data_IF_189957055436
#
_entry.id   IF_189957055436
#
_cell.length_a   1.000
_cell.length_b   1.000
_cell.length_c   1.000
_cell.angle_alpha   90.00
_cell.angle_beta   90.00
_cell.angle_gamma   90.00
#
_symmetry.space_group_name_H-M   'P 1'
#
loop_
_entity.id
_entity.type
_entity.pdbx_description
1 polymer ?
#
# COMPACT_ATOMS: atom_id res chain seq x y z
N UNK A 1 26.36 -21.98 -43.33
CA UNK A 1 25.34 -22.51 -42.20
C UNK A 1 25.71 -23.04 -41.27
N UNK A 2 25.99 -24.43 -41.30
CA UNK A 2 26.62 -25.10 -39.63
C UNK A 2 27.79 -24.59 -39.20
N UNK A 3 28.78 -23.93 -39.84
CA UNK A 3 29.69 -23.02 -38.89
C UNK A 3 29.43 -22.43 -37.82
N UNK A 4 28.77 -21.31 -38.76
CA UNK A 4 28.29 -20.37 -37.95
C UNK A 4 27.01 -20.96 -36.36
N UNK A 5 26.22 -21.82 -36.70
CA UNK A 5 25.39 -22.18 -35.70
C UNK A 5 25.98 -23.39 -34.75
N UNK A 6 27.20 -23.70 -35.30
CA UNK A 6 28.41 -24.81 -34.23
C UNK A 6 29.05 -23.23 -33.65
N UNK A 7 29.04 -22.60 -33.76
CA UNK A 7 29.89 -21.36 -32.96
C UNK A 7 29.17 -21.45 -31.71
N UNK A 8 30.79 -21.53 -30.26
CA UNK A 8 30.45 -21.08 -29.19
C UNK A 8 30.05 -19.52 -28.60
N UNK A 9 30.56 -18.75 -29.34
CA UNK A 9 30.09 -17.80 -29.49
C UNK A 9 28.73 -17.29 -29.81
N UNK A 10 28.74 -17.83 -30.92
CA UNK A 10 27.10 -16.96 -31.64
C UNK A 10 25.88 -18.21 -30.38
N UNK A 11 25.88 -19.37 -29.66
CA UNK A 11 25.51 -19.85 -29.01
C UNK A 11 25.15 -19.47 -27.61
N UNK A 12 26.77 -18.60 -27.20
CA UNK A 12 26.17 -17.69 -25.91
C UNK A 12 25.44 -16.88 -26.64
N UNK A 13 25.59 -15.70 -27.50
CA UNK A 13 24.63 -14.17 -27.66
C UNK A 13 23.48 -14.89 -27.72
N UNK A 14 23.21 -16.35 -28.48
CA UNK A 14 21.96 -16.91 -28.64
C UNK A 14 20.86 -17.02 -27.18
N UNK A 15 22.16 -17.72 -26.32
CA UNK A 15 21.82 -17.47 -25.29
C UNK A 15 20.64 -16.85 -24.34
N UNK A 16 21.37 -15.40 -24.36
CA UNK A 16 20.34 -14.22 -23.90
C UNK A 16 19.14 -13.77 -24.13
N UNK A 17 18.51 -14.52 -24.85
CA UNK A 17 17.12 -14.64 -25.49
C UNK A 17 16.59 -15.26 -24.74
N UNK A 18 16.91 -16.51 -24.10
CA UNK A 18 16.36 -17.36 -22.94
C UNK A 18 15.98 -16.07 -21.77
N UNK A 19 16.64 -15.59 -21.27
CA UNK A 19 16.94 -14.68 -20.20
C UNK A 19 15.68 -13.36 -20.69
N UNK A 20 15.68 -13.08 -21.68
CA UNK A 20 14.53 -12.07 -22.82
C UNK A 20 13.08 -12.76 -21.84
N UNK A 21 13.10 -14.21 -22.18
CA UNK A 21 12.06 -14.83 -21.96
C UNK A 21 11.29 -14.80 -20.47
N UNK A 22 12.82 -15.47 -19.81
CA UNK A 22 12.86 -15.79 -18.68
C UNK A 22 11.96 -14.57 -17.79
N UNK A 23 12.71 -13.30 -18.32
CA UNK A 23 12.35 -12.37 -17.50
C UNK A 23 10.79 -12.03 -17.71
N UNK A 24 10.19 -12.24 -19.36
CA UNK A 24 9.01 -11.87 -19.51
C UNK A 24 8.10 -12.78 -18.11
N UNK A 25 8.55 -13.84 -18.42
CA UNK A 25 7.66 -15.06 -17.46
C UNK A 25 7.55 -14.57 -15.76
N UNK A 26 9.07 -14.28 -15.35
CA UNK A 26 9.29 -13.19 -14.16
C UNK A 26 8.19 -12.21 -13.79
N UNK A 27 8.30 -11.11 -14.76
CA UNK A 27 7.12 -10.29 -14.70
C UNK A 27 5.74 -10.58 -14.71
N UNK A 28 5.20 -11.49 -15.62
CA UNK A 28 3.83 -11.91 -15.59
C UNK A 28 3.85 -12.73 -14.28
N UNK A 29 5.18 -13.44 -13.43
CA UNK A 29 4.72 -13.65 -12.04
C UNK A 29 4.49 -12.56 -11.25
N UNK A 30 4.84 -11.56 -11.51
CA UNK A 30 5.00 -10.08 -10.40
C UNK A 30 3.67 -9.49 -10.59
N UNK A 31 3.52 -9.38 -11.81
CA UNK A 31 2.03 -9.04 -12.30
C UNK A 31 0.60 -9.68 -11.41
N UNK A 32 0.93 -10.71 -11.65
CA UNK A 32 -0.42 -11.97 -11.21
C UNK A 32 -0.51 -11.66 -10.04
N UNK A 33 0.40 -11.28 -8.71
CA UNK A 33 0.39 -10.83 -7.24
C UNK A 33 0.00 -9.72 -7.02
N UNK A 34 -0.07 -8.38 -7.66
CA UNK A 34 -0.16 -6.95 -8.07
C UNK A 34 -1.78 -6.97 -8.56
N UNK A 35 -2.11 -8.06 -10.01
CA UNK A 35 -2.83 -7.19 -10.43
C UNK A 35 -4.01 -8.43 -10.71
N UNK A 36 -5.22 -8.37 -10.87
CA UNK A 36 -5.96 -9.06 -11.92
C UNK A 36 -6.05 -8.95 -13.15
N UNK A 37 -6.19 -9.61 -14.23
CA UNK A 37 -6.25 -10.04 -15.36
C UNK A 37 -7.65 -10.24 -16.15
N UNK A 38 -7.79 -9.27 -17.07
CA UNK A 38 -8.95 -9.22 -18.28
C UNK A 38 -8.87 -9.31 -19.00
N UNK A 39 -9.26 -10.71 -19.40
CA UNK A 39 -8.20 -11.05 -21.19
C UNK A 39 -9.81 -10.71 -21.77
N UNK A 40 -9.90 -9.81 -22.82
CA UNK A 40 -10.84 -9.13 -23.76
C UNK A 40 -10.75 -10.29 -24.82
N UNK A 41 -9.41 -10.74 -25.44
CA UNK A 41 -9.70 -11.94 -26.69
C UNK A 41 -8.87 -13.25 -25.94
N UNK A 42 -9.64 -13.76 -25.92
CA UNK A 42 -8.62 -14.76 -24.97
C UNK A 42 -7.96 -16.22 -26.57
N UNK A 43 -8.96 -16.24 -27.31
CA UNK A 43 -7.88 -16.63 -28.62
C UNK A 43 -7.08 -15.76 -28.63
N UNK A 44 -6.88 -14.93 -29.50
CA UNK A 44 -5.46 -14.21 -30.11
C UNK A 44 -4.46 -14.10 -28.47
N UNK A 45 -4.76 -14.15 -27.53
CA UNK A 45 -3.55 -14.41 -26.55
C UNK A 45 -3.11 -16.10 -26.09
N UNK A 46 -3.87 -16.49 -26.23
CA UNK A 46 -3.62 -17.90 -26.54
C UNK A 46 -2.70 -18.24 -27.62
N UNK A 47 -2.93 -17.90 -28.44
CA UNK A 47 -2.24 -18.01 -30.11
C UNK A 47 -0.86 -17.20 -29.73
N UNK A 48 -0.77 -16.00 -29.05
CA UNK A 48 0.31 -15.23 -29.28
C UNK A 48 1.36 -16.02 -28.20
N UNK A 49 0.67 -16.23 -27.68
CA UNK A 49 1.65 -17.35 -26.26
C UNK A 49 2.57 -17.93 -26.30
N UNK A 50 1.65 -19.10 -27.29
CA UNK A 50 1.87 -20.53 -27.79
C UNK A 50 3.15 -20.14 -28.86
N UNK A 51 3.05 -19.42 -29.90
CA UNK A 51 4.10 -19.05 -30.77
C UNK A 51 5.18 -18.49 -30.25
N UNK A 52 5.23 -17.61 -29.60
CA UNK A 52 6.38 -16.74 -28.40
C UNK A 52 6.84 -17.90 -27.68
N UNK A 53 5.91 -19.13 -26.65
CA UNK A 53 6.42 -19.59 -26.04
C UNK A 53 7.68 -20.95 -26.63
N UNK A 54 7.39 -21.34 -27.80
CA UNK A 54 6.55 -22.64 -29.34
C UNK A 54 8.47 -21.95 -29.75
N UNK A 55 8.81 -20.22 -29.97
CA UNK A 55 9.94 -19.80 -30.40
C UNK A 55 11.17 -19.98 -29.28
N UNK A 56 10.20 -19.99 -28.35
CA UNK A 56 11.50 -19.46 -27.14
C UNK A 56 11.87 -21.24 -26.73
N UNK A 57 11.08 -22.00 -26.64
CA UNK A 57 11.48 -23.21 -26.57
C UNK A 57 12.50 -23.77 -27.85
N UNK A 58 12.59 -23.70 -29.13
CA UNK A 58 13.42 -23.62 -29.99
C UNK A 58 14.49 -23.35 -29.73
N UNK A 59 15.02 -22.42 -28.66
CA UNK A 59 16.21 -21.43 -29.01
C UNK A 59 16.57 -21.44 -27.50
N UNK A 60 15.84 -22.26 -26.39
CA UNK A 60 16.41 -22.67 -25.44
C UNK A 60 17.00 -24.22 -25.47
N UNK A 61 16.60 -25.36 -26.09
CA UNK A 61 16.75 -25.73 -26.77
C UNK A 61 18.07 -26.46 -27.46
N UNK A 62 18.07 -25.53 -28.23
CA UNK A 62 19.58 -25.11 -29.32
C UNK A 62 20.63 -24.81 -28.04
N UNK A 63 20.27 -23.51 -27.36
CA UNK A 63 21.18 -23.21 -26.21
C UNK A 63 21.22 -24.19 -24.99
N UNK A 64 20.74 -24.92 -25.13
CA UNK A 64 20.58 -25.99 -23.66
C UNK A 64 22.15 -25.73 -22.62
N UNK A 65 22.72 -26.02 -23.39
CA UNK A 65 23.92 -26.70 -22.36
C UNK A 65 24.70 -24.99 -22.05
N UNK A 66 24.55 -24.19 -22.26
CA UNK A 66 25.15 -22.60 -22.09
C UNK A 66 24.47 -22.86 -20.80
N UNK A 67 25.01 -22.13 -19.69
CA UNK A 67 25.09 -21.78 -18.66
C UNK A 67 23.66 -21.19 -18.10
N UNK A 68 23.64 -19.98 -18.67
CA UNK A 68 22.49 -19.18 -18.99
C UNK A 68 21.18 -19.83 -19.09
N UNK A 69 20.88 -20.63 -19.55
CA UNK A 69 19.74 -20.72 -20.37
C UNK A 69 19.58 -22.34 -19.79
N UNK A 70 20.46 -22.92 -18.57
CA UNK A 70 20.25 -23.75 -17.12
C UNK A 70 19.55 -23.36 -16.69
N UNK A 71 20.07 -21.86 -16.15
CA UNK A 71 19.79 -21.16 -14.88
C UNK A 71 18.32 -20.93 -15.23
N UNK A 72 17.92 -20.33 -16.47
CA UNK A 72 16.38 -19.64 -16.56
C UNK A 72 15.50 -20.89 -17.16
N UNK A 73 15.95 -22.21 -17.03
CA UNK A 73 15.45 -23.68 -16.90
C UNK A 73 14.97 -23.95 -15.59
N UNK A 74 15.49 -23.00 -14.53
CA UNK A 74 15.32 -23.51 -13.56
C UNK A 74 14.47 -22.76 -12.75
N UNK A 75 14.11 -21.47 -13.45
CA UNK A 75 13.43 -20.15 -12.79
C UNK A 75 11.96 -19.91 -13.11
N UNK A 76 12.09 -20.48 -14.84
CA UNK A 76 10.87 -20.57 -15.54
C UNK A 76 9.53 -21.16 -14.59
N UNK A 77 9.77 -22.09 -13.90
CA UNK A 77 8.29 -22.81 -13.08
C UNK A 77 8.51 -22.54 -12.16
N UNK A 78 9.52 -22.38 -10.98
CA UNK A 78 8.99 -21.58 -9.75
C UNK A 78 8.36 -20.12 -9.81
N UNK A 79 8.81 -19.14 -11.06
CA UNK A 79 8.32 -17.90 -11.84
C UNK A 79 6.80 -18.22 -12.00
N UNK A 80 6.22 -19.56 -12.40
CA UNK A 80 4.93 -19.26 -12.79
C UNK A 80 3.97 -19.83 -11.47
N UNK A 81 4.48 -20.24 -10.80
CA UNK A 81 3.44 -20.48 -9.46
C UNK A 81 2.49 -19.63 -8.74
N UNK A 82 2.75 -18.17 -9.09
CA UNK A 82 1.78 -17.12 -8.64
C UNK A 82 0.66 -16.50 -9.17
N UNK A 83 1.04 -17.32 -11.00
CA UNK A 83 0.96 -16.77 -12.00
C UNK A 83 -0.61 -18.35 -11.75
N UNK A 84 -0.36 -19.73 -12.26
CA UNK A 84 -1.12 -20.71 -11.71
C UNK A 84 -2.11 -20.49 -10.52
N UNK A 85 -1.91 -20.02 -9.29
CA UNK A 85 -2.87 -19.80 -8.15
C UNK A 85 -3.16 -18.58 -8.41
N UNK A 86 -2.97 -17.49 -8.65
CA UNK A 86 -3.98 -16.80 -8.95
C UNK A 86 -4.71 -16.59 -10.33
N UNK A 87 -4.30 -16.72 -11.57
CA UNK A 87 -5.19 -16.48 -12.38
C UNK A 87 -5.06 -17.87 -12.75
N UNK A 88 -5.45 -18.74 -11.94
CA UNK A 88 -6.42 -20.17 -12.04
C UNK A 88 -7.82 -19.91 -12.81
N UNK A 89 -8.09 -20.41 -14.11
CA UNK A 89 -8.80 -20.85 -15.14
C UNK A 89 -8.33 -20.03 -16.68
N UNK A 90 -7.39 -19.23 -16.47
CA UNK A 90 -6.92 -18.28 -17.90
C UNK A 90 -5.76 -19.79 -18.36
N UNK A 91 -6.06 -20.83 -18.48
CA UNK A 91 -5.28 -21.60 -18.92
C UNK A 91 -4.46 -21.18 -20.10
N UNK A 92 -5.28 -21.21 -21.68
CA UNK A 92 -4.23 -20.14 -22.50
C UNK A 92 -3.00 -19.46 -22.18
N UNK A 93 -3.13 -18.85 -21.59
CA UNK A 93 -1.69 -18.37 -21.26
C UNK A 93 -0.66 -19.28 -20.05
N UNK A 94 -1.39 -19.98 -19.14
CA UNK A 94 -0.82 -20.80 -18.19
C UNK A 94 0.31 -21.91 -19.00
N UNK A 95 -1.09 -22.79 -20.02
CA UNK A 95 -0.45 -24.25 -20.49
C UNK A 95 0.60 -23.94 -21.31
N UNK A 96 1.27 -22.88 -22.86
CA UNK A 96 1.91 -23.20 -23.09
C UNK A 96 3.64 -22.83 -22.58
N UNK A 97 3.42 -21.74 -21.27
CA UNK A 97 4.82 -21.31 -20.36
C UNK A 97 4.80 -22.64 -19.85
N UNK A 98 3.82 -23.48 -18.79
CA UNK A 98 4.69 -24.54 -18.25
C UNK A 98 5.52 -25.68 -19.21
N UNK A 99 4.27 -25.93 -20.35
CA UNK A 99 4.68 -26.78 -21.13
C UNK A 99 6.35 -26.74 -21.49
N UNK A 100 6.82 -25.27 -21.99
CA UNK A 100 7.80 -25.43 -21.77
C UNK A 100 9.36 -25.14 -20.62
N UNK A 101 8.46 -24.81 -19.75
CA UNK A 101 9.24 -24.76 -18.60
C UNK A 101 9.71 -26.33 -17.84
N UNK A 102 8.66 -27.55 -18.24
CA UNK A 102 8.36 -28.39 -17.81
C UNK A 102 9.87 -29.67 -18.71
N UNK A 103 10.04 -29.16 -20.34
CA UNK A 103 10.17 -29.58 -21.73
C UNK A 103 11.63 -29.46 -21.05
N UNK A 104 12.35 -27.85 -21.18
CA UNK A 104 13.52 -27.36 -21.19
C UNK A 104 13.98 -27.72 -19.88
N UNK A 105 13.26 -27.42 -18.33
CA UNK A 105 14.18 -28.42 -17.09
C UNK A 105 14.49 -29.73 -17.50
N UNK A 106 13.73 -30.83 -18.23
CA UNK A 106 13.72 -31.72 -17.99
C UNK A 106 14.84 -32.27 -19.00
N UNK A 107 14.67 -31.27 -20.35
CA UNK A 107 15.84 -31.55 -21.49
C UNK A 107 17.30 -30.60 -21.58
N UNK A 108 17.54 -30.22 -20.26
CA UNK A 108 18.63 -28.91 -19.83
C UNK A 108 19.88 -29.83 -19.78
N UNK A 109 20.70 -29.14 -20.44
CA UNK A 109 22.37 -29.39 -20.50
C UNK A 109 22.81 -30.19 -18.83
N UNK A 110 21.91 -29.84 -17.77
CA UNK A 110 22.31 -30.04 -16.28
C UNK A 110 21.94 -31.18 -16.11
N UNK A 111 22.86 -31.56 -14.82
CA UNK A 111 23.40 -33.44 -14.73
C UNK A 111 22.07 -33.62 -13.82
N UNK A 112 21.80 -35.10 -14.15
CA UNK A 112 20.23 -35.51 -13.81
C UNK A 112 19.87 -35.61 -12.60
N UNK A 113 21.00 -35.92 -11.38
CA UNK A 113 20.89 -35.60 -9.42
C UNK A 113 19.70 -34.05 -9.62
N UNK A 114 20.70 -33.08 -10.57
CA UNK A 114 19.82 -31.47 -10.17
C UNK A 114 19.19 -31.40 -10.76
N UNK A 115 18.56 -31.95 -12.08
CA UNK A 115 17.17 -31.79 -12.76
C UNK A 115 16.22 -32.91 -11.80
N UNK A 116 16.77 -33.93 -11.15
CA UNK A 116 15.53 -34.87 -10.01
C UNK A 116 15.22 -33.91 -8.84
N UNK A 117 16.41 -33.58 -8.36
CA UNK A 117 16.13 -32.63 -7.31
C UNK A 117 15.54 -31.51 -7.35
N UNK A 118 15.32 -30.87 -8.31
CA UNK A 118 14.57 -29.49 -8.80
C UNK A 118 13.47 -29.89 -9.18
N UNK A 119 12.97 -30.61 -9.93
CA UNK A 119 11.97 -31.36 -10.27
C UNK A 119 11.11 -31.62 -9.15
N UNK A 120 11.81 -32.25 -7.89
CA UNK A 120 10.54 -32.92 -6.87
C UNK A 120 10.28 -31.53 -5.98
N UNK A 121 11.44 -30.54 -5.82
CA UNK A 121 11.30 -29.51 -5.33
C UNK A 121 10.35 -28.52 -5.48
N UNK A 122 10.34 -28.35 -6.79
CA UNK A 122 9.25 -27.39 -7.61
C UNK A 122 7.87 -27.88 -7.60
N UNK A 123 7.78 -29.43 -7.65
CA UNK A 123 6.47 -30.28 -7.40
C UNK A 123 5.91 -30.12 -6.11
N UNK A 124 7.04 -30.45 -5.19
CA UNK A 124 6.05 -29.99 -3.78
C UNK A 124 5.52 -28.37 -3.65
N UNK A 125 6.61 -27.67 -3.91
CA UNK A 125 5.98 -26.38 -4.45
C UNK A 125 4.78 -26.27 -4.64
N UNK A 126 4.27 -26.27 -5.86
CA UNK A 126 3.06 -26.49 -6.55
C UNK A 126 2.34 -27.34 -5.36
N UNK A 127 2.42 -28.21 -5.21
CA UNK A 127 0.96 -29.24 -4.65
C UNK A 127 1.30 -28.47 -3.41
N UNK A 128 2.02 -27.86 -2.38
CA UNK A 128 2.16 -26.87 -0.83
C UNK A 128 1.09 -26.08 -1.42
N UNK A 129 1.86 -24.67 -2.50
CA UNK A 129 1.01 -23.59 -3.14
C UNK A 129 -0.01 -23.64 -3.11
N UNK A 130 -1.01 -24.52 -4.18
CA UNK A 130 -2.31 -25.08 -4.27
C UNK A 130 -2.78 -25.50 -2.86
N UNK A 131 -2.44 -26.23 -2.33
CA UNK A 131 -3.35 -26.57 -1.22
C UNK A 131 -3.29 -25.68 -0.12
N UNK A 132 -2.08 -24.65 0.29
CA UNK A 132 -2.38 -23.36 0.99
C UNK A 132 -3.05 -22.49 0.58
N UNK A 133 -3.01 -21.97 -0.97
CA UNK A 133 -4.03 -20.80 -1.71
C UNK A 133 -5.49 -21.65 -1.46
N UNK A 134 -5.67 -23.12 -1.41
CA UNK A 134 -6.79 -23.39 -1.20
C UNK A 134 -7.38 -23.14 -0.08
N UNK A 135 -6.68 -23.94 1.11
CA UNK A 135 -7.26 -23.25 2.90
C UNK A 135 -7.59 -21.89 2.64
N UNK A 136 -6.46 -21.16 2.42
CA UNK A 136 -6.27 -19.89 2.24
C UNK A 136 -8.42 -19.31 2.01
N UNK A 137 -8.31 -19.82 0.56
CA UNK A 137 -9.46 -19.37 0.16
C UNK A 137 -10.49 -19.55 0.61
N UNK A 138 -10.42 -20.77 0.92
CA UNK A 138 -12.15 -21.92 1.53
C UNK A 138 -12.10 -21.24 2.58
N UNK A 139 -11.12 -21.18 3.96
CA UNK A 139 -11.52 -20.42 5.17
C UNK A 139 -11.32 -18.79 5.19
N UNK A 140 -10.76 -18.22 4.75
CA UNK A 140 -10.90 -16.80 4.93
C UNK A 140 -11.70 -16.00 4.10
N UNK A 141 -12.17 -16.26 2.89
CA UNK A 141 -12.83 -15.81 1.63
C UNK A 141 -14.10 -15.95 1.93
N UNK A 142 -14.73 -15.20 3.11
CA UNK A 142 -16.34 -14.95 3.02
C UNK A 142 -16.92 -15.43 1.53
N UNK A 143 -18.14 -16.44 1.49
CA UNK A 143 -18.91 -16.35 0.18
C UNK A 143 -20.03 -14.88 0.09
N UNK A 144 -19.70 -13.90 0.55
CA UNK A 144 -20.51 -12.69 -0.15
C UNK A 144 -20.91 -12.68 -1.27
N UNK A 145 -22.36 -12.81 -1.59
CA UNK A 145 -22.96 -12.23 -3.02
C UNK A 145 -23.01 -10.73 -3.00
N UNK A 146 -21.87 -9.86 -3.65
CA UNK A 146 -21.98 -8.88 -4.18
C UNK A 146 -22.65 -8.88 -5.62
N UNK A 147 -23.97 -7.93 -5.62
CA UNK A 147 -24.21 -6.94 -6.68
C UNK A 147 -23.78 -5.88 -7.23
N UNK A 148 -23.16 -5.90 -8.47
CA UNK A 148 -22.81 -4.27 -8.59
C UNK A 148 -23.97 -3.99 -9.46
N UNK A 149 -24.50 -2.59 -8.76
CA UNK A 149 -25.75 -1.91 -9.22
C UNK A 149 -25.24 -1.10 -10.81
N UNK A 150 -24.05 0.12 -10.42
CA UNK A 150 -23.77 0.46 -10.93
C UNK A 150 -22.39 1.11 -11.07
N UNK A 151 -21.60 0.74 -12.13
CA UNK A 151 -20.40 1.45 -12.26
C UNK A 151 -20.08 2.67 -13.31
N UNK A 152 -19.32 3.72 -12.89
CA UNK A 152 -18.75 4.67 -14.00
C UNK A 152 -17.37 5.30 -13.45
N UNK A 153 -17.42 6.52 -14.14
CA UNK A 153 -15.72 6.95 -14.16
C UNK A 153 -15.71 8.26 -13.93
N UNK A 154 -15.58 8.82 -13.13
CA UNK A 154 -15.04 10.30 -12.99
C UNK A 154 -15.20 11.42 -13.93
N UNK A 155 -15.47 12.37 -13.94
CA UNK A 155 -15.12 13.51 -14.76
C UNK A 155 -13.87 13.78 -15.51
N UNK A 156 -12.88 14.09 -14.72
CA UNK A 156 -11.39 13.75 -14.81
C UNK A 156 -10.88 12.58 -15.56
N UNK A 157 -11.37 11.43 -15.94
CA UNK A 157 -10.93 10.00 -15.45
C UNK A 157 -10.19 9.61 -14.74
N UNK A 158 -9.75 9.96 -14.09
CA UNK A 158 -8.61 9.54 -12.93
C UNK A 158 -9.27 8.94 -11.72
N UNK A 159 -10.24 8.59 -11.51
CA UNK A 159 -11.26 7.65 -10.56
C UNK A 159 -12.16 7.02 -11.06
N UNK A 160 -12.70 5.57 -10.93
CA UNK A 160 -13.68 4.59 -11.10
C UNK A 160 -14.51 4.43 -10.11
N UNK A 161 -15.25 4.57 -9.74
CA UNK A 161 -16.45 3.82 -8.72
C UNK A 161 -17.22 2.95 -9.65
N UNK A 162 -17.67 2.04 -8.06
CA UNK A 162 -18.28 0.86 -8.17
C UNK A 162 -19.88 1.03 -7.50
N UNK A 163 -21.41 0.80 -7.13
CA UNK A 163 -21.78 0.82 -6.59
C UNK A 163 -22.28 -0.43 -6.17
N UNK A 164 -22.52 -1.03 -4.95
CA UNK A 164 -22.48 -2.79 -4.60
C UNK A 164 -23.50 -2.86 -3.21
N UNK A 165 -24.34 -3.50 -4.25
CA UNK A 165 -25.25 -4.34 -2.88
C UNK A 165 -24.92 -5.15 -2.26
N UNK A 166 -24.58 -5.65 -0.85
CA UNK A 166 -24.26 -7.01 -0.18
C UNK A 166 -25.25 -7.84 0.17
N UNK A 167 -25.56 -8.72 -0.35
CA UNK A 167 -26.84 -9.90 0.66
C UNK A 167 -25.77 -10.25 1.78
N UNK A 168 -26.03 -10.13 2.62
CA UNK A 168 -25.61 -10.89 4.32
C UNK A 168 -26.79 -11.14 5.40
N UNK A 169 -26.17 -12.04 6.43
CA UNK A 169 -27.32 -11.89 7.33
C UNK A 169 -27.67 -11.47 7.90
N UNK A 170 -27.10 -9.89 8.03
CA UNK A 170 -27.41 -8.46 8.39
C UNK A 170 -27.97 -7.46 8.00
N UNK A 171 -28.55 -8.27 6.96
CA UNK A 171 -29.88 -6.94 6.68
C UNK A 171 -29.58 -6.69 5.20
N UNK A 172 -28.33 -6.96 4.49
CA UNK A 172 -27.16 -6.43 3.53
C UNK A 172 -26.62 -4.83 3.95
N UNK A 173 -26.38 -4.22 2.98
CA UNK A 173 -25.57 -3.03 2.86
C UNK A 173 -25.16 -2.46 1.22
N UNK A 174 -25.07 -1.45 1.37
CA UNK A 174 -24.74 -0.67 -0.10
C UNK A 174 -23.81 0.18 0.59
N UNK A 175 -22.81 0.01 -0.67
CA UNK A 175 -21.42 0.35 -0.59
C UNK A 175 -21.16 1.36 -1.61
N UNK A 176 -20.27 2.15 -1.77
CA UNK A 176 -19.48 3.04 -3.09
C UNK A 176 -18.39 2.79 -2.51
N UNK A 177 -17.76 2.06 -3.89
CA UNK A 177 -15.90 2.03 -3.73
C UNK A 177 -15.56 2.52 -4.95
N UNK A 178 -14.74 3.59 -4.57
CA UNK A 178 -13.75 3.86 -5.40
C UNK A 178 -12.19 3.72 -5.77
N UNK A 179 -11.73 3.64 -6.73
CA UNK A 179 -10.29 3.48 -7.15
C UNK A 179 -9.90 4.33 -8.35
N UNK A 180 -8.64 4.18 -8.26
CA UNK A 180 -7.82 5.17 -9.43
C UNK A 180 -7.68 3.93 -10.52
N UNK A 181 -8.32 5.08 -11.98
CA UNK A 181 -8.76 4.15 -12.70
C UNK A 181 -7.37 4.07 -13.97
N UNK A 182 -6.09 5.32 -13.58
CA UNK A 182 -4.92 5.39 -14.52
C UNK A 182 -3.60 4.15 -13.57
N UNK A 183 -4.29 3.42 -13.02
CA UNK A 183 -2.94 2.48 -12.34
C UNK A 183 -2.93 0.93 -13.34
N UNK A 184 -4.02 1.00 -13.42
CA UNK A 184 -3.81 -0.15 -14.13
C UNK A 184 -3.28 -0.35 -16.01
N UNK A 185 -2.49 -1.47 -16.50
CA UNK A 185 -1.34 -2.01 -17.06
C UNK A 185 -2.41 -2.55 -18.34
N UNK A 186 -2.73 -1.37 -19.43
CA UNK A 186 -3.58 -1.89 -20.67
C UNK A 186 -2.11 -2.70 -21.76
N UNK A 187 -3.16 -3.46 -22.02
CA UNK A 187 -2.22 -4.26 -23.31
C UNK A 187 -3.25 -4.51 -24.50
N UNK A 188 -2.86 -4.93 -25.64
CA UNK A 188 -3.66 -5.55 -26.75
C UNK A 188 -4.57 -6.93 -26.43
N UNK A 189 -4.45 -7.26 -25.81
CA UNK A 189 -5.09 -8.64 -25.68
C UNK A 189 -5.93 -8.53 -24.03
N UNK A 190 -4.97 -7.95 -23.01
CA UNK A 190 -5.43 -8.38 -21.73
C UNK A 190 -5.34 -7.00 -20.91
N UNK A 191 -6.12 -6.15 -20.28
CA UNK A 191 -6.17 -5.38 -19.00
C UNK A 191 -5.74 -6.12 -17.71
N UNK A 192 -4.86 -5.60 -17.04
CA UNK A 192 -4.10 -5.94 -15.93
C UNK A 192 -4.65 -4.69 -14.55
N UNK A 193 -5.22 -4.84 -13.65
CA UNK A 193 -6.09 -4.02 -13.00
C UNK A 193 -5.53 -4.37 -11.62
N UNK A 194 -4.79 -2.65 -10.90
CA UNK A 194 -4.36 -3.20 -9.59
C UNK A 194 -5.06 -3.62 -8.67
N UNK A 195 -4.48 -4.91 -7.91
CA UNK A 195 -5.43 -5.25 -6.62
C UNK A 195 -5.26 -4.38 -5.66
N UNK A 196 -6.40 -4.67 -4.54
CA UNK A 196 -6.46 -4.15 -3.12
C UNK A 196 -6.18 -2.51 -3.35
N UNK A 197 -7.09 -1.49 -4.54
CA UNK A 197 -7.24 -0.16 -4.12
C UNK A 197 -8.15 0.07 -4.11
N UNK A 198 -9.38 -0.60 -3.54
CA UNK A 198 -10.56 0.10 -3.62
C UNK A 198 -10.71 0.44 -2.00
N UNK A 199 -11.70 1.73 -2.23
CA UNK A 199 -11.56 2.51 -0.76
C UNK A 199 -13.61 2.68 -0.79
N UNK A 200 -13.88 2.17 0.25
CA UNK A 200 -15.29 2.40 0.84
C UNK A 200 -14.83 3.96 1.08
N UNK A 201 -15.89 4.64 0.35
CA UNK A 201 -16.11 5.91 0.48
C UNK A 201 -17.79 6.45 1.17
N UNK A 202 -18.54 5.02 1.09
CA UNK A 202 -19.79 5.32 1.44
C UNK A 202 -20.03 3.91 1.57
N UNK A 203 -20.78 3.75 2.90
CA UNK A 203 -21.44 1.97 3.60
C UNK A 203 -22.42 2.75 4.08
N UNK A 204 -23.44 2.13 3.72
CA UNK A 204 -25.07 2.27 4.79
C UNK A 204 -25.51 0.95 5.14
N UNK A 205 -26.13 0.77 6.01
CA UNK A 205 -26.61 -0.96 6.73
C UNK A 205 -27.65 -0.20 6.90
N UNK A 206 -29.15 -0.80 6.57
CA UNK A 206 -29.13 -1.41 5.58
C UNK A 206 -29.01 -1.22 4.20
N UNK A 207 -29.74 -2.33 3.41
CA UNK A 207 -29.45 -1.87 1.49
C UNK A 207 -30.07 -0.49 1.47
N UNK A 208 -29.98 -0.07 0.56
CA UNK A 208 -30.77 1.37 0.36
C UNK A 208 -31.20 1.24 -1.70
N UNK A 209 -32.32 1.87 -1.74
CA UNK A 209 -32.46 1.70 -3.28
C UNK A 209 -32.35 3.16 -3.47
N UNK A 210 -32.32 3.50 -5.26
CA UNK A 210 -32.39 4.59 -6.11
C UNK A 210 -31.00 5.28 -5.65
N UNK A 211 -29.72 4.69 -5.41
CA UNK A 211 -28.42 5.00 -5.25
C UNK A 211 -27.86 6.08 -6.47
N UNK A 212 -28.05 7.49 -6.51
CA UNK A 212 -27.48 7.93 -6.89
C UNK A 212 -25.82 9.23 -6.94
N UNK A 213 -25.25 8.78 -8.12
CA UNK A 213 -23.87 9.37 -7.74
C UNK A 213 -23.57 10.40 -9.02
N UNK A 214 -23.19 11.66 -8.49
CA UNK A 214 -22.92 13.09 -9.17
C UNK A 214 -21.66 13.11 -8.56
N UNK A 215 -20.80 13.84 -9.82
CA UNK A 215 -19.69 14.17 -9.86
C UNK A 215 -19.53 15.44 -9.91
N UNK A 216 -18.99 16.24 -8.86
CA UNK A 216 -18.85 17.83 -9.67
C UNK A 216 -17.04 17.94 -9.28
N UNK A 217 -16.68 19.52 -10.16
CA UNK A 217 -15.02 19.48 -10.51
C UNK A 217 -15.61 20.84 -9.53
N UNK A 218 -14.72 21.10 -8.40
CA UNK A 218 -14.40 21.69 -7.19
C UNK A 218 -13.32 21.94 -7.22
N UNK A 219 -12.55 23.64 -7.48
CA UNK A 219 -11.25 24.14 -6.75
C UNK A 219 -11.06 23.92 -5.75
N UNK A 220 -9.72 23.61 -5.13
CA UNK A 220 -8.21 23.62 -3.93
C UNK A 220 -9.22 24.56 -2.79
N UNK A 221 -9.39 25.33 -3.03
CA UNK A 221 -9.72 26.82 -2.06
C UNK A 221 -11.36 26.44 -1.66
N UNK A 222 -11.82 26.22 -2.69
CA UNK A 222 -13.65 25.52 -2.15
C UNK A 222 -13.73 24.33 -1.35
N UNK A 223 -13.08 23.44 -1.55
CA UNK A 223 -12.67 22.28 -1.18
C UNK A 223 -12.27 22.67 0.99
N UNK A 224 -10.76 23.15 0.67
CA UNK A 224 -10.56 23.60 1.52
C UNK A 224 -11.52 24.25 2.48
N UNK A 225 -11.83 25.45 2.19
CA UNK A 225 -12.86 25.77 2.82
C UNK A 225 -14.25 25.27 3.63
N UNK A 226 -14.52 24.29 2.67
CA UNK A 226 -16.06 23.28 3.26
C UNK A 226 -15.37 22.31 4.02
N UNK A 227 -13.93 21.77 4.04
CA UNK A 227 -13.37 20.95 5.28
C UNK A 227 -12.99 22.17 6.31
N UNK A 228 -12.71 23.16 6.60
CA UNK A 228 -12.61 24.06 7.60
C UNK A 228 -13.66 24.09 8.06
N UNK A 229 -14.61 24.49 7.38
CA UNK A 229 -16.48 24.67 8.27
C UNK A 229 -16.83 23.30 8.98
N UNK A 230 -16.28 22.09 8.31
CA UNK A 230 -16.85 20.91 9.01
C UNK A 230 -15.95 20.64 10.54
N UNK A 231 -14.39 20.97 9.92
CA UNK A 231 -13.72 20.85 11.44
C UNK A 231 -12.95 21.48 11.56
N UNK A 232 -12.30 22.39 12.79
CA UNK A 232 -11.01 23.14 12.75
C UNK A 232 -9.36 22.36 13.04
N UNK A 233 -10.19 20.67 13.43
CA UNK A 233 -9.11 20.35 14.00
C UNK A 233 -8.19 18.83 12.78
N UNK A 234 -8.23 18.94 11.62
CA UNK A 234 -7.94 18.65 10.33
C UNK A 234 -6.63 18.60 10.33
N UNK A 235 -5.90 17.43 10.45
CA UNK A 235 -4.63 17.48 10.56
C UNK A 235 -3.91 16.81 9.41
N UNK A 236 -2.99 17.26 8.83
CA UNK A 236 -1.78 16.85 7.80
C UNK A 236 -0.77 16.26 8.25
N UNK A 237 -0.20 15.13 7.67
CA UNK A 237 1.20 14.17 7.60
C UNK A 237 1.85 15.05 6.79
N UNK A 238 3.02 15.37 7.34
CA UNK A 238 4.17 16.02 5.93
C UNK A 238 5.48 14.93 6.61
N UNK A 239 6.16 15.18 5.45
CA UNK A 239 7.65 14.75 5.67
C UNK A 239 8.51 16.05 6.28
N UNK A 240 9.94 15.18 6.78
CA UNK A 240 11.00 16.33 7.16
C UNK A 240 11.21 17.34 6.31
N UNK A 241 10.98 17.23 4.39
CA UNK A 241 11.59 18.08 3.59
C UNK A 241 10.86 19.29 3.45
N UNK A 242 9.16 18.44 3.82
CA UNK A 242 8.15 19.26 3.19
C UNK A 242 7.75 20.67 4.61
N UNK A 243 8.13 19.90 5.98
CA UNK A 243 8.30 20.30 6.98
C UNK A 243 9.21 22.01 7.13
N UNK A 244 9.91 21.58 6.89
CA UNK A 244 11.23 22.58 6.81
C UNK A 244 10.84 23.70 5.77
N UNK A 245 10.50 23.26 4.17
CA UNK A 245 9.46 24.06 2.85
C UNK A 245 8.82 25.09 3.70
N UNK A 246 7.69 24.63 4.69
CA UNK A 246 6.90 25.50 5.28
C UNK A 246 7.12 25.82 6.73
N UNK A 247 8.50 26.64 6.72
CA UNK A 247 9.01 27.49 7.77
C UNK A 247 8.84 26.60 8.99
N UNK A 248 8.92 25.19 9.22
CA UNK A 248 9.10 24.98 10.53
C UNK A 248 10.72 23.72 10.77
N UNK A 249 10.75 24.19 11.98
CA UNK A 249 11.91 23.82 12.40
C UNK A 249 11.90 22.03 13.34
N UNK A 250 12.95 21.55 13.62
CA UNK A 250 12.79 20.58 14.23
C UNK A 250 12.33 21.09 15.73
N UNK A 251 13.08 21.97 16.45
CA UNK A 251 12.84 22.54 17.63
C UNK A 251 11.12 22.63 17.78
N UNK A 252 10.51 23.25 16.91
CA UNK A 252 9.11 23.73 17.36
C UNK A 252 8.04 22.27 16.67
N UNK A 253 8.60 21.59 16.29
CA UNK A 253 7.60 19.92 15.89
C UNK A 253 7.45 19.16 17.20
N UNK A 254 8.91 19.37 18.24
CA UNK A 254 8.90 18.70 19.48
C UNK A 254 7.75 18.25 20.25
N UNK A 255 7.72 17.13 20.63
CA UNK A 255 6.19 16.81 21.02
C UNK A 255 6.43 15.59 22.72
N UNK A 256 5.84 15.88 23.82
CA UNK A 256 6.07 14.50 24.67
C UNK A 256 4.50 14.15 24.51
N UNK A 257 5.14 12.83 24.38
CA UNK A 257 4.52 11.89 24.08
C UNK A 257 4.30 10.63 25.11
N UNK A 258 2.95 9.77 25.46
CA UNK A 258 3.22 8.44 26.07
C UNK A 258 3.70 8.68 27.58
N UNK A 259 2.54 10.11 28.07
CA UNK A 259 2.93 10.71 29.45
C UNK A 259 2.21 9.72 30.52
N UNK A 260 3.06 9.49 31.49
CA UNK A 260 2.36 8.91 32.68
C UNK A 260 1.61 9.75 33.34
N UNK A 261 0.17 9.11 33.98
CA UNK A 261 -0.62 10.05 35.27
C UNK A 261 -0.01 11.43 35.78
N UNK A 262 1.29 10.63 36.68
CA UNK A 262 2.13 11.67 37.48
C UNK A 262 2.51 12.71 36.39
N UNK A 263 3.35 12.52 35.24
CA UNK A 263 3.15 13.38 34.41
C UNK A 263 2.64 14.00 33.83
N UNK A 264 1.45 13.63 33.36
CA UNK A 264 0.03 14.76 33.05
C UNK A 264 -0.37 15.69 33.95
N UNK A 265 -0.04 15.19 35.28
CA UNK A 265 -0.62 16.53 36.62
C UNK A 265 0.58 17.24 37.05
N UNK A 266 2.36 17.12 36.25
CA UNK A 266 2.68 17.93 36.42
C UNK A 266 2.78 19.25 35.67
N UNK A 267 2.39 18.60 34.22
CA UNK A 267 1.75 19.84 33.38
C UNK A 267 0.76 20.46 32.94
N UNK A 268 0.14 20.50 34.45
CA UNK A 268 -1.62 20.43 34.34
C UNK A 268 -2.44 20.23 33.54
N UNK A 269 -2.17 18.97 32.81
CA UNK A 269 -3.07 18.21 32.07
C UNK A 269 -4.16 17.04 33.35
N UNK A 270 -4.90 16.29 33.35
CA UNK A 270 -5.93 15.66 33.50
C UNK A 270 -5.28 13.87 32.64
N UNK A 271 -6.22 13.34 33.39
CA UNK A 271 -5.62 11.77 33.17
C UNK A 271 -6.68 11.26 31.54
N UNK A 272 -6.93 12.06 31.51
CA UNK A 272 -7.76 11.72 30.12
C UNK A 272 -7.64 12.88 28.59
N UNK A 273 -6.30 13.50 29.15
CA UNK A 273 -5.86 14.21 27.95
C UNK A 273 -4.88 12.79 27.52
N UNK A 274 -5.43 12.58 26.54
CA UNK A 274 -4.16 11.57 25.82
C UNK A 274 -3.63 12.38 24.32
N UNK A 275 -3.57 13.27 24.37
CA UNK A 275 -2.94 13.75 23.15
C UNK A 275 -1.51 14.42 23.09
N UNK A 276 -0.81 14.16 22.64
CA UNK A 276 1.09 14.30 22.60
C UNK A 276 0.88 16.29 22.96
N UNK A 277 1.68 16.53 24.23
CA UNK A 277 1.88 17.98 24.31
C UNK A 277 2.73 18.50 23.78
N UNK A 278 3.33 19.46 22.93
CA UNK A 278 4.22 20.42 21.80
C UNK A 278 5.02 20.94 23.31
N UNK A 279 6.17 20.80 22.89
CA UNK A 279 7.38 21.40 24.43
C UNK A 279 7.21 23.18 24.23
N UNK A 280 6.87 23.72 22.92
CA UNK A 280 6.41 25.22 22.94
C UNK A 280 5.45 25.34 23.95
N UNK A 281 4.61 24.65 23.97
CA UNK A 281 3.85 25.06 25.18
C UNK A 281 4.15 24.73 26.43
N UNK A 282 5.15 24.32 26.79
CA UNK A 282 5.39 24.40 27.96
C UNK A 282 6.52 25.57 29.15
N UNK A 283 6.32 25.41 30.21
CA UNK A 283 7.22 26.82 30.76
C UNK A 283 8.49 26.35 31.34
N UNK A 284 9.64 27.10 31.17
CA UNK A 284 11.02 25.82 32.00
C UNK A 284 10.80 25.48 33.11
N UNK A 285 9.96 25.45 34.08
CA UNK A 285 9.67 25.05 35.13
C UNK A 285 9.24 23.41 34.49
N UNK A 286 8.16 23.37 33.85
CA UNK A 286 7.56 22.16 33.75
C UNK A 286 8.93 21.44 32.51
N UNK A 287 9.24 21.86 31.52
CA UNK A 287 10.24 21.17 31.27
C UNK A 287 12.01 20.73 32.03
N UNK A 288 12.54 21.25 33.07
CA UNK A 288 12.59 21.16 33.95
C UNK A 288 12.60 19.80 34.30
N UNK A 289 11.55 19.80 35.02
CA UNK A 289 10.78 18.42 35.43
C UNK A 289 10.96 17.56 34.53
N UNK A 290 10.94 17.36 33.28
CA UNK A 290 11.34 16.07 32.31
C UNK A 290 13.22 16.23 32.04
N UNK A 291 13.93 16.79 33.06
CA UNK A 291 15.29 16.93 32.76
C UNK A 291 15.32 17.85 31.44
N UNK A 292 14.46 18.35 30.49
CA UNK A 292 15.00 19.56 29.16
C UNK A 292 15.29 21.23 29.55
N UNK A 293 16.30 21.36 28.89
CA UNK A 293 16.23 22.87 28.67
C UNK A 293 15.89 23.38 27.70
N UNK A 294 15.81 25.04 27.50
CA UNK A 294 15.55 25.44 25.99
C UNK A 294 16.72 26.84 25.79
N UNK A 295 17.19 26.76 24.83
CA UNK A 295 18.09 27.83 24.90
C UNK A 295 17.66 29.07 24.45
N UNK A 296 18.31 30.16 24.21
CA UNK A 296 17.80 31.58 23.41
C UNK A 296 17.27 31.71 22.11
N UNK A 297 17.89 30.21 21.38
CA UNK A 297 17.52 30.50 20.02
C UNK A 297 16.26 29.31 20.01
N UNK A 298 15.28 29.02 20.67
CA UNK A 298 14.47 28.24 20.84
C UNK A 298 14.62 26.81 20.81
N UNK A 299 16.01 26.36 20.64
CA UNK A 299 16.33 25.22 20.50
C UNK A 299 16.51 24.10 22.50
N UNK A 300 16.08 22.78 22.04
CA UNK A 300 15.80 22.04 23.06
C UNK A 300 17.64 21.00 23.32
N UNK A 301 17.38 20.90 24.54
CA UNK A 301 18.54 19.79 24.52
C UNK A 301 18.30 19.18 25.97
N UNK A 302 18.80 18.24 26.31
CA UNK A 302 19.02 17.52 27.61
C UNK A 302 19.83 17.75 28.56
N UNK A 303 19.53 18.11 29.60
CA UNK A 303 20.10 19.00 30.77
C UNK A 303 21.57 17.59 31.54
N UNK A 304 21.19 16.63 31.61
CA UNK A 304 21.73 15.40 31.88
C UNK A 304 21.88 14.46 31.07
N UNK A 305 22.66 14.50 29.89
CA UNK A 305 22.11 13.30 28.98
C UNK A 305 23.02 11.86 29.74
N UNK A 306 22.54 10.77 29.60
CA UNK A 306 23.34 9.84 30.04
C UNK A 306 24.44 9.22 28.86
N UNK A 307 25.30 8.12 29.37
CA UNK A 307 26.36 7.83 28.71
C UNK A 307 26.11 7.08 27.99
N UNK A 308 24.89 6.31 27.98
CA UNK A 308 24.89 5.71 26.59
C UNK A 308 24.32 6.33 25.40
N UNK A 309 23.30 7.77 25.95
CA UNK A 309 22.97 8.32 24.81
C UNK A 309 24.18 9.38 24.07
N UNK A 310 25.28 9.54 25.10
CA UNK A 310 26.54 10.27 24.80
C UNK A 310 27.49 9.47 23.57
N UNK A 311 27.45 7.96 23.90
CA UNK A 311 28.02 6.67 23.16
C UNK A 311 27.22 6.51 21.78
N UNK A 312 25.94 6.95 21.79
CA UNK A 312 25.20 6.28 19.93
C UNK A 312 25.34 8.28 19.59
N UNK A 313 25.88 9.16 20.01
CA UNK A 313 26.73 10.34 19.18
C UNK A 313 27.74 10.30 19.07
N UNK A 314 28.68 9.75 19.54
CA UNK A 314 30.08 9.62 19.65
C UNK A 314 30.64 11.33 20.21
N UNK A 315 29.68 11.60 21.32
CA UNK A 315 30.17 12.54 21.93
C UNK A 315 30.72 12.52 23.20
N UNK A 316 31.68 13.35 23.91
CA UNK A 316 32.57 13.55 25.23
C UNK A 316 31.87 13.85 26.09
N UNK A 317 31.78 13.30 27.30
CA UNK A 317 30.89 13.93 28.45
C UNK A 317 31.52 15.15 29.01
N UNK A 318 29.72 15.45 29.14
CA UNK A 318 29.71 17.14 29.16
C UNK A 318 29.45 18.49 28.19
N UNK A 319 29.49 17.41 26.91
CA UNK A 319 29.05 18.04 25.25
C UNK A 319 27.50 18.29 25.89
N UNK A 320 26.80 19.52 25.54
CA UNK A 320 25.34 19.74 25.25
C UNK A 320 24.56 18.79 23.86
N UNK A 321 23.63 18.43 24.63
CA UNK A 321 22.90 17.51 23.06
C UNK A 321 21.90 17.84 23.10
N UNK A 322 21.28 18.66 21.91
CA UNK A 322 20.28 18.99 21.37
C UNK A 322 19.63 18.13 20.26
N UNK A 323 18.55 18.04 20.73
CA UNK A 323 17.76 17.22 20.34
C UNK A 323 17.51 17.11 18.66
N UNK A 324 17.56 18.41 18.13
CA UNK A 324 17.79 18.37 16.81
C UNK A 324 19.27 17.81 15.93
N UNK A 325 20.09 18.00 16.33
CA UNK A 325 21.60 16.96 16.21
C UNK A 325 21.50 15.42 16.73
N UNK A 326 20.28 15.13 17.31
CA UNK A 326 20.17 13.51 18.08
C UNK A 326 20.11 12.66 16.54
N UNK A 327 21.03 11.18 16.51
CA UNK A 327 20.27 10.39 16.01
C UNK A 327 19.08 9.72 16.20
N UNK A 328 18.68 8.95 15.06
CA UNK A 328 17.24 8.12 15.75
C UNK A 328 17.89 7.07 16.57
N UNK A 329 18.96 6.56 16.73
CA UNK A 329 19.83 5.66 17.91
C UNK A 329 19.34 6.51 18.82
N UNK A 330 20.04 7.45 18.93
CA UNK A 330 20.24 8.31 20.78
C UNK A 330 19.06 8.79 21.07
N UNK A 331 17.64 9.15 19.99
CA UNK A 331 16.31 9.16 20.57
C UNK A 331 15.87 8.53 20.94
N UNK A 332 15.77 7.32 20.81
CA UNK A 332 15.09 6.05 20.79
C UNK A 332 16.24 5.39 22.28
N UNK A 333 17.67 5.72 22.57
CA UNK A 333 18.09 5.25 23.96
C UNK A 333 17.26 6.33 24.67
N UNK A 334 17.83 7.67 24.79
CA UNK A 334 17.08 8.51 25.26
C UNK A 334 15.18 7.99 25.97
N UNK A 335 14.53 7.74 24.99
CA UNK A 335 13.57 7.42 25.43
C UNK A 335 13.08 6.24 26.09
N UNK A 336 14.49 5.74 25.77
CA UNK A 336 14.38 3.96 26.62
C UNK A 336 14.36 4.22 27.70
N UNK A 337 14.85 4.86 28.75
CA UNK A 337 15.75 5.49 29.54
C UNK A 337 14.70 6.02 31.00
N UNK A 338 13.49 6.76 30.07
CA UNK A 338 12.39 7.01 30.67
C UNK A 338 11.45 6.53 30.71
N UNK A 339 11.89 4.73 31.70
CA UNK A 339 10.62 3.89 32.03
C UNK A 339 10.63 3.70 33.47
N UNK A 340 9.57 3.18 34.33
CA UNK A 340 9.84 2.50 35.64
C UNK A 340 10.67 1.36 35.33
N UNK A 341 11.62 1.25 36.34
CA UNK A 341 12.52 0.07 36.07
C UNK A 341 11.15 -1.05 36.67
N UNK A 342 10.53 -1.27 37.75
CA UNK A 342 9.98 -2.19 38.10
C UNK A 342 8.61 -2.60 37.29
N UNK A 343 7.96 -1.85 36.84
CA UNK A 343 6.49 -1.99 36.06
C UNK A 343 6.81 -2.04 34.34
N UNK A 344 8.09 -1.41 34.00
CA UNK A 344 8.29 -1.26 32.83
C UNK A 344 7.34 -0.38 31.97
N UNK A 345 6.78 0.53 32.75
CA UNK A 345 5.83 1.87 32.63
C UNK A 345 6.57 2.95 31.71
N UNK A 346 6.35 3.18 30.44
CA UNK A 346 6.84 5.01 30.06
C UNK A 346 6.43 5.64 30.64
N UNK A 347 7.65 6.63 31.33
CA UNK A 347 7.24 8.09 32.12
C UNK A 347 6.55 8.97 30.74
N UNK A 348 7.79 9.03 29.95
CA UNK A 348 7.21 9.82 28.65
C UNK A 348 7.82 10.00 27.50
N UNK A 349 7.95 9.92 26.28
CA UNK A 349 8.73 10.02 24.71
C UNK A 349 8.84 11.21 24.36
N UNK A 350 10.02 11.57 23.64
CA UNK A 350 10.16 12.77 23.28
C UNK A 350 10.37 12.35 21.51
N UNK A 351 9.01 12.73 20.64
CA UNK A 351 8.84 12.40 19.37
C UNK A 351 8.84 14.04 18.74
N UNK A 352 9.91 14.11 17.01
CA UNK A 352 9.42 15.12 16.37
C UNK A 352 7.41 14.69 16.10
N UNK A 353 6.85 15.80 15.86
CA UNK A 353 5.27 15.35 14.89
C UNK A 353 5.57 16.24 13.27
N UNK A 354 4.89 15.12 12.97
CA UNK A 354 4.99 15.32 10.91
C UNK A 354 3.40 16.07 10.61
N UNK A 355 2.65 16.44 11.78
CA UNK A 355 1.65 16.84 11.49
C UNK A 355 1.30 18.60 11.63
N UNK A 356 0.74 18.91 10.69
CA UNK A 356 0.34 20.37 10.52
C UNK A 356 -1.51 20.44 10.24
N UNK A 357 -2.30 21.22 11.15
CA UNK A 357 -3.22 22.00 10.72
C UNK A 357 -3.63 22.18 9.78
N UNK A 358 -5.34 21.61 8.89
CA UNK A 358 -5.17 22.08 7.33
C UNK A 358 -5.22 23.52 7.49
N UNK A 359 -6.16 24.23 8.61
CA UNK A 359 -6.55 25.70 8.39
C UNK A 359 -5.23 26.60 8.67
N UNK A 360 -4.06 25.91 8.92
CA UNK A 360 -3.22 26.43 8.83
C UNK A 360 -2.35 26.90 7.29
N UNK A 361 -2.71 26.12 6.40
CA UNK A 361 -1.96 26.28 5.26
C UNK A 361 -2.57 26.80 4.09
N UNK A 362 -2.00 27.37 3.56
CA UNK A 362 -1.83 28.35 2.28
C UNK A 362 -2.08 27.63 0.83
N UNK A 363 -3.23 28.13 -0.01
CA UNK A 363 -3.45 27.43 -1.08
C UNK A 363 -1.80 26.77 -2.14
N UNK A 364 -0.82 27.94 -1.55
CA UNK A 364 0.52 27.77 -2.52
C UNK A 364 1.32 26.69 -1.79
N UNK A 365 0.96 26.50 -0.66
CA UNK A 365 1.65 25.32 0.84
C UNK A 365 0.87 23.93 -0.10
N UNK A 366 -0.26 24.01 0.24
CA UNK A 366 -0.65 22.90 -0.47
C UNK A 366 -0.59 22.40 -1.69
N UNK A 367 -0.14 23.53 -2.59
CA UNK A 367 0.17 22.98 -4.32
C UNK A 367 1.44 22.73 -3.98
N UNK A 368 2.26 23.36 -2.96
CA UNK A 368 3.25 22.39 -2.31
C UNK A 368 3.30 20.82 -2.32
N UNK A 369 2.61 20.84 -1.50
CA UNK A 369 2.17 19.51 -1.12
C UNK A 369 1.53 18.34 -2.09
N UNK A 370 1.46 19.11 -3.44
CA UNK A 370 1.27 17.70 -4.50
C UNK A 370 -0.13 17.84 -4.52
N UNK A 371 -1.12 18.91 -3.97
CA UNK A 371 -2.45 18.77 -3.65
C UNK A 371 -2.73 19.83 -5.55
N UNK A 372 -3.85 19.11 -6.08
CA UNK A 372 -3.85 20.04 -7.53
C UNK A 372 -5.20 20.99 -7.10
N UNK A 373 -5.06 21.84 -8.15
CA UNK A 373 -5.79 23.00 -8.13
C UNK A 373 -7.09 22.80 -8.23
N UNK A 374 -7.94 21.78 -8.49
CA UNK A 374 -9.30 21.19 -9.07
C UNK A 374 -9.25 19.55 -8.97
N UNK A 375 -10.07 19.26 -8.72
CA UNK A 375 -10.52 17.53 -8.37
C UNK A 375 -11.89 17.41 -8.45
N UNK A 376 -11.62 16.04 -8.65
CA UNK A 376 -13.44 15.65 -8.50
C UNK A 376 -13.89 15.40 -7.14
N UNK A 377 -14.94 15.91 -7.47
CA UNK A 377 -15.58 15.94 -5.47
C UNK A 377 -17.33 14.80 -5.97
N UNK A 378 -17.76 13.72 -5.19
CA UNK A 378 -18.59 13.01 -5.22
C UNK A 378 -19.66 13.27 -4.22
N UNK A 379 -20.74 13.37 -4.80
CA UNK A 379 -22.16 13.64 -3.74
C UNK A 379 -22.57 12.23 -4.09
N UNK A 380 -23.21 11.27 -3.17
CA UNK A 380 -24.61 10.66 -2.81
C UNK A 380 -25.95 10.74 -3.15
N UNK A 381 -26.56 10.39 -3.46
CA UNK A 381 -28.16 10.96 -3.18
C UNK A 381 -28.66 9.33 -2.93
N UNK A 382 -29.19 9.05 -2.19
CA UNK A 382 -29.69 7.38 -2.03
C UNK A 382 -31.79 7.47 -0.88
N UNK A 383 -32.06 6.91 -1.25
CA UNK A 383 -33.25 6.43 -0.31
C UNK A 383 -33.36 4.59 0.13
N UNK A 384 -34.09 5.35 0.94
CA UNK A 384 -34.36 3.93 1.91
C UNK A 384 -34.86 2.75 1.30
N UNK A 385 -34.74 1.56 1.23
CA UNK A 385 -35.03 0.54 0.58
C UNK A 385 -36.23 0.30 1.35
N UNK A 386 -37.37 0.33 0.09
CA UNK A 386 -38.50 -0.50 0.11
C UNK A 386 -39.09 -1.87 -0.01
N UNK A 387 -39.68 -2.47 1.28
CA UNK A 387 -39.85 -4.01 1.13
C UNK A 387 -41.09 -4.11 0.75
N UNK A 388 -41.12 -5.06 -0.13
CA UNK A 388 -42.70 -5.15 -0.83
C UNK A 388 -43.37 -6.06 0.04
N UNK A 389 -44.92 -5.33 -0.08
CA UNK A 389 -46.09 -6.12 0.75
C UNK A 389 -46.13 -7.54 0.64
N UNK A 390 -45.58 -8.36 1.98
CA UNK A 390 -45.40 -9.51 2.33
C UNK A 390 -43.92 -9.89 2.10
N UNK A 391 -43.19 -8.93 2.10
CA UNK A 391 -41.22 -9.50 2.40
C UNK A 391 -41.39 -9.05 3.93
N UNK A 392 -40.50 -10.23 4.81
CA UNK A 392 -40.13 -10.11 6.04
C UNK A 392 -39.21 -8.79 6.08
N UNK A 393 -39.63 -7.85 6.85
CA UNK A 393 -39.29 -6.67 7.44
C UNK A 393 -38.35 -6.93 8.36
N UNK A 394 -36.97 -6.76 8.30
CA UNK A 394 -35.64 -7.18 9.34
C UNK A 394 -36.24 -6.44 10.50
N UNK A 395 -36.15 -6.87 11.77
CA UNK A 395 -36.39 -6.55 13.15
C UNK A 395 -35.17 -5.54 13.41
N UNK A 396 -35.29 -4.20 13.94
CA UNK A 396 -34.50 -2.86 13.89
C UNK A 396 -34.21 -1.93 12.86
N UNK A 397 -35.00 -2.15 11.55
CA UNK A 397 -35.03 -1.49 10.74
C UNK A 397 -35.64 -0.60 10.63
N UNK A 398 -35.77 0.75 11.41
CA UNK A 398 -36.37 1.48 11.47
C UNK A 398 -35.70 3.01 10.47
N UNK A 399 -35.36 2.63 9.07
CA UNK A 399 -34.68 3.70 8.09
C UNK A 399 -35.23 4.43 6.94
N UNK A 400 -35.71 5.69 7.58
CA UNK A 400 -36.62 6.72 6.94
C UNK A 400 -35.71 7.90 6.65
N UNK A 401 -34.64 7.99 6.89
CA UNK A 401 -33.91 8.61 6.52
C UNK A 401 -33.50 8.62 4.56
N UNK A 402 -33.43 10.00 4.09
CA UNK A 402 -33.30 9.73 2.65
C UNK A 402 -32.11 10.97 2.35
N UNK A 403 -31.06 10.06 2.29
CA UNK A 403 -29.82 11.31 1.56
C UNK A 403 -29.37 11.86 0.54
N UNK A 404 -29.58 13.34 0.81
CA UNK A 404 -29.76 14.02 -0.52
C UNK A 404 -28.05 14.97 -0.63
N UNK A 405 -27.27 14.50 -1.55
CA UNK A 405 -26.33 15.25 -1.95
C UNK A 405 -24.91 15.06 -1.13
N UNK A 406 -24.87 14.10 -0.16
CA UNK A 406 -23.64 13.62 0.79
C UNK A 406 -22.62 13.62 -0.03
N UNK A 407 -21.63 14.70 0.44
CA UNK A 407 -20.35 14.21 -0.12
C UNK A 407 -19.62 13.29 0.44
N UNK A 408 -19.05 11.98 -0.13
CA UNK A 408 -18.64 11.00 0.00
C UNK A 408 -17.06 10.77 -0.09
N UNK A 409 -16.78 11.55 -1.58
CA UNK A 409 -15.01 11.17 -1.88
C UNK A 409 -15.36 12.69 -2.31
N UNK A 410 -13.54 12.88 -1.62
CA UNK A 410 -13.35 14.21 -2.44
C UNK A 410 -11.45 13.90 -2.63
N UNK A 411 -11.09 14.02 -3.89
CA UNK A 411 -9.86 13.80 -4.68
C UNK A 411 -8.73 14.61 -3.85
N UNK A 412 -8.71 15.66 -3.41
CA UNK A 412 -8.32 16.75 -2.49
C UNK A 412 -7.57 15.56 -1.02
N UNK A 413 -8.54 14.94 -1.05
CA UNK A 413 -8.19 14.34 0.70
C UNK A 413 -7.20 13.32 0.36
N UNK A 414 -7.69 12.25 -1.22
CA UNK A 414 -6.45 11.00 -1.46
C UNK A 414 -5.24 11.29 -1.75
N UNK A 415 -5.44 12.61 -2.36
CA UNK A 415 -3.88 13.36 -2.56
C UNK A 415 -2.74 13.46 -1.42
N UNK A 416 -3.41 14.22 -0.41
CA UNK A 416 -3.13 14.40 1.16
C UNK A 416 -2.61 12.86 1.82
N UNK A 417 -3.51 12.29 1.96
CA UNK A 417 -3.50 11.03 2.81
C UNK A 417 -3.12 10.02 1.75
N UNK A 418 -2.77 10.13 0.44
CA UNK A 418 -1.98 8.94 -0.24
C UNK A 418 -2.64 8.04 -0.60
N UNK A 419 -3.92 8.35 -0.52
CA UNK A 419 -4.65 6.56 -0.23
C UNK A 419 -4.57 5.81 -1.33
N UNK A 420 -4.00 6.13 -2.42
CA UNK A 420 -3.98 5.40 -3.40
C UNK A 420 -2.27 5.25 -4.20
N UNK A 421 -1.05 5.35 -3.28
CA UNK A 421 0.11 5.07 -2.89
C UNK A 421 0.45 3.56 -4.11
N UNK A 422 0.78 3.84 -5.54
CA UNK A 422 0.92 2.74 -6.72
C UNK A 422 2.51 2.66 -6.25
N UNK A 423 3.31 3.34 -5.50
CA UNK A 423 4.80 3.32 -5.52
C UNK A 423 5.12 2.46 -4.62
N UNK A 424 4.36 2.88 -3.26
CA UNK A 424 4.84 1.60 -2.12
C UNK A 424 5.36 0.08 -2.14
N UNK A 425 3.98 -0.49 -3.87
CA UNK A 425 4.31 -1.47 -3.68
C UNK A 425 4.99 -2.47 -4.86
N UNK A 426 6.07 -2.26 -3.91
CA UNK A 426 7.27 -2.96 -4.71
C UNK A 426 7.61 -4.22 -3.40
N UNK A 427 8.31 -5.53 -3.92
CA UNK A 427 9.27 -5.77 -3.13
C UNK A 427 10.41 -5.15 -2.56
N UNK A 428 10.15 -5.18 -1.39
CA UNK A 428 11.30 -4.51 -0.76
C UNK A 428 12.08 -5.50 -0.53
N UNK A 429 13.56 -5.25 -0.82
CA UNK A 429 14.31 -6.07 -0.27
C UNK A 429 15.43 -6.06 1.06
N UNK A 430 14.85 -4.29 1.23
CA UNK A 430 15.15 -4.61 2.64
C UNK A 430 14.76 -5.44 4.04
N UNK A 431 13.81 -6.01 3.59
CA UNK A 431 13.04 -7.17 4.74
C UNK A 431 14.37 -7.96 4.86
N UNK A 432 15.53 -8.01 3.68
CA UNK A 432 16.40 -9.12 4.04
C UNK A 432 17.84 -8.78 4.02
N UNK A 433 17.92 -7.30 4.97
CA UNK A 433 18.92 -6.74 5.53
C UNK A 433 19.09 -6.85 7.06
#
# INVERSE_FOLDING_TARGET
MKSFFGNVWTKRVISVLSIIYTYFVCRLGYISIFYDMHVQQRTSLCLAVTGISLLALIIMLYTRHQIITRICSFIILPAMLPVVLLYFGEWGLIIPIIVVGIVILLLSGAGEGVKTALATIILLLYIFGALGYFLFTTFFVAATKEEVIETGVSPSGTYRYRIVNTQDTSNGSTAIYVEPNTADLKYSFATFTLKNMERVVYMHRPTQDNVTVNWTSQNRQEITDHLNSISDKIEVTVTDAELEHLGYTYDNKLMLADLSASRKFAINKTASDVDPVPMDTLTDEQLDFFGIGKDADGRYYIKQPSKEVLEEMDYTAGKRVYFSDMTAKALKQYNTEHVDEATGITYFHVKKSHTIMLNTLTDEQLAYLGVSESGDVMTVSAEPHVYAEGEEVPEGVNDTEVITDKVVFRYYVAELEDYYDVNSRHFSVDLLN
#
